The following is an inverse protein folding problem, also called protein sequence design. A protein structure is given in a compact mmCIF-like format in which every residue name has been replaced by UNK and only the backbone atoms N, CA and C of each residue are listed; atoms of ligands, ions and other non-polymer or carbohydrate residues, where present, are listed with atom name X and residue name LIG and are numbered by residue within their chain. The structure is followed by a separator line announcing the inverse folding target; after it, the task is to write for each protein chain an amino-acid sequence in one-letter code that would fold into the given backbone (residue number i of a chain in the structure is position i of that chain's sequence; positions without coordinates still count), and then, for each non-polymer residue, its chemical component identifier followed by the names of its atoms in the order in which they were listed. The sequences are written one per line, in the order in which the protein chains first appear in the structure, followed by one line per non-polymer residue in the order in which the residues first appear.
data_IF_302469347555
#
_entry.id   IF_302469347555
#
_cell.length_a   1.000
_cell.length_b   1.000
_cell.length_c   1.000
_cell.angle_alpha   90.00
_cell.angle_beta   90.00
_cell.angle_gamma   90.00
#
_symmetry.space_group_name_H-M   'P 1'
#
loop_
_entity.id
_entity.type
_entity.pdbx_description
1 polymer ?
#
# COMPACT_ATOMS: atom_id res chain seq x y z
N UNK A 1 43.11 7.84 16.67
CA UNK A 1 42.11 6.81 16.77
C UNK A 1 40.38 6.73 17.36
N UNK A 2 39.73 7.76 17.80
CA UNK A 2 38.54 7.92 18.31
C UNK A 2 37.88 8.39 17.10
N UNK A 3 37.43 8.89 16.04
CA UNK A 3 36.63 9.49 14.65
C UNK A 3 36.08 8.03 14.27
N UNK A 4 36.88 7.61 13.94
CA UNK A 4 36.70 6.19 13.17
C UNK A 4 35.56 5.06 13.48
N UNK A 5 35.55 4.56 14.78
CA UNK A 5 35.20 4.12 16.26
C UNK A 5 33.66 4.47 15.82
N UNK A 6 32.85 6.03 15.73
CA UNK A 6 31.93 6.23 16.24
C UNK A 6 31.77 6.49 14.36
N UNK A 7 31.96 6.48 13.66
CA UNK A 7 31.23 6.14 12.36
C UNK A 7 30.83 4.95 11.70
N UNK A 8 31.89 4.03 12.70
CA UNK A 8 31.07 2.46 12.78
C UNK A 8 30.26 2.04 13.81
N UNK A 9 29.99 2.96 14.28
CA UNK A 9 28.81 2.57 15.13
C UNK A 9 27.14 3.05 14.41
N UNK A 10 27.43 3.82 14.06
CA UNK A 10 26.30 4.40 12.79
C UNK A 10 25.98 3.93 11.72
N UNK A 11 26.64 2.75 11.15
CA UNK A 11 26.26 1.68 10.95
C UNK A 11 26.03 0.76 11.37
N UNK A 12 24.63 0.62 12.27
CA UNK A 12 23.41 -0.36 12.24
C UNK A 12 23.29 -1.05 10.44
N UNK A 13 23.77 -2.20 10.80
CA UNK A 13 23.23 -2.26 9.32
C UNK A 13 21.65 -2.04 8.88
N UNK A 14 21.46 -1.87 7.87
CA UNK A 14 20.09 -1.80 7.70
C UNK A 14 19.28 -3.64 7.83
N UNK A 15 18.65 -3.36 8.45
CA UNK A 15 18.36 -5.28 8.65
C UNK A 15 18.13 -5.61 7.05
N UNK A 16 18.58 -6.67 6.83
CA UNK A 16 18.52 -7.14 5.58
C UNK A 16 17.18 -7.29 5.42
N UNK A 17 16.34 -7.00 4.48
CA UNK A 17 15.03 -6.87 3.55
C UNK A 17 13.73 -8.33 4.30
N UNK A 18 13.56 -8.59 4.93
CA UNK A 18 12.86 -8.94 6.23
C UNK A 18 12.27 -10.49 5.23
N UNK A 19 11.82 -9.96 3.69
CA UNK A 19 11.31 -11.24 2.96
C UNK A 19 10.06 -12.14 3.70
N UNK A 20 10.11 -12.76 3.57
CA UNK A 20 8.79 -14.12 4.34
C UNK A 20 8.82 -14.01 5.43
N UNK A 21 9.79 -13.02 6.86
CA UNK A 21 9.97 -13.45 7.50
C UNK A 21 8.84 -13.34 8.63
N UNK A 22 8.84 -14.17 9.88
CA UNK A 22 7.38 -13.75 10.86
C UNK A 22 8.31 -13.27 11.75
N UNK A 23 7.35 -11.71 11.81
CA UNK A 23 8.43 -10.54 12.89
C UNK A 23 6.82 -10.91 14.19
N UNK A 24 7.32 -10.51 15.39
CA UNK A 24 6.76 -9.87 16.21
C UNK A 24 7.03 -8.46 17.18
N UNK A 25 7.75 -7.79 16.47
CA UNK A 25 8.25 -5.99 16.37
C UNK A 25 7.61 -5.34 15.47
N UNK A 26 6.67 -4.45 16.20
CA UNK A 26 5.87 -3.53 14.94
C UNK A 26 6.78 -2.37 13.74
N UNK A 27 8.30 -1.99 14.85
CA UNK A 27 9.03 -1.40 14.23
C UNK A 27 9.53 -2.28 12.46
N UNK A 28 10.13 -3.46 13.30
CA UNK A 28 10.29 -4.01 11.63
C UNK A 28 9.88 -4.77 10.73
N UNK A 29 7.81 -5.03 11.82
CA UNK A 29 7.41 -5.42 10.34
C UNK A 29 6.78 -3.96 9.82
N UNK A 30 6.50 -2.98 10.35
CA UNK A 30 6.40 -1.83 9.68
C UNK A 30 7.70 -1.53 8.60
N UNK A 31 8.77 -1.63 8.65
CA UNK A 31 9.90 -1.47 7.91
C UNK A 31 10.27 -2.88 6.53
N UNK A 32 10.06 -3.87 7.21
CA UNK A 32 9.73 -4.77 6.50
C UNK A 32 8.88 -4.85 5.43
N UNK A 33 7.45 -4.29 5.63
CA UNK A 33 6.27 -4.13 4.57
C UNK A 33 6.73 -2.89 3.75
N UNK A 34 7.30 -1.79 4.09
CA UNK A 34 7.52 -0.80 3.64
C UNK A 34 8.68 -1.31 2.23
N UNK A 35 9.57 -2.09 2.62
CA UNK A 35 10.44 -2.15 1.90
C UNK A 35 10.00 -3.08 0.58
N UNK A 36 9.29 -4.33 1.49
CA UNK A 36 8.47 -5.25 0.01
C UNK A 36 7.85 -4.80 -0.93
N UNK A 37 7.04 -3.52 -0.52
CA UNK A 37 5.72 -2.87 -1.44
C UNK A 37 6.52 -1.47 -2.31
N UNK A 38 7.49 -0.92 -1.70
CA UNK A 38 8.33 0.39 -2.60
C UNK A 38 8.40 -0.10 -3.77
N UNK A 39 9.34 -0.94 -4.25
CA UNK A 39 9.71 -1.62 -5.50
C UNK A 39 8.62 -1.66 -6.40
N UNK A 40 7.20 -2.13 -6.27
CA UNK A 40 6.29 -2.15 -7.05
C UNK A 40 5.60 -0.93 -7.24
N UNK A 41 6.03 0.29 -6.94
CA UNK A 41 5.46 1.57 -7.11
C UNK A 41 5.58 1.56 -8.96
N UNK A 42 6.40 1.64 -9.83
CA UNK A 42 6.50 1.79 -10.97
C UNK A 42 5.34 1.01 -11.65
N UNK A 43 4.90 -0.19 -11.17
CA UNK A 43 4.22 -1.06 -11.94
C UNK A 43 2.64 0.02 -11.55
N UNK A 44 2.35 0.51 -10.61
CA UNK A 44 0.96 1.26 -9.81
C UNK A 44 1.28 2.51 -10.90
N UNK A 45 2.34 3.20 -10.50
CA UNK A 45 1.80 4.64 -11.47
C UNK A 45 1.46 4.16 -12.69
N UNK A 46 1.73 3.42 -13.49
CA UNK A 46 1.56 3.34 -14.73
C UNK A 46 -0.04 2.61 -15.06
N UNK A 47 -0.56 1.77 -13.87
CA UNK A 47 -2.29 1.63 -13.64
C UNK A 47 -2.76 3.06 -13.50
N UNK A 48 -2.60 3.77 -12.49
CA UNK A 48 -2.79 5.00 -12.22
C UNK A 48 -2.72 5.67 -13.50
N UNK A 49 -1.65 6.04 -14.05
CA UNK A 49 -1.71 6.65 -15.05
C UNK A 49 -3.34 6.51 -16.44
N UNK A 50 -2.70 5.08 -16.61
CA UNK A 50 -3.80 4.11 -17.48
C UNK A 50 -5.22 4.47 -16.90
N UNK A 51 -5.70 4.00 -16.09
CA UNK A 51 -7.15 4.72 -14.69
C UNK A 51 -7.54 6.16 -15.15
N UNK A 52 -6.67 6.90 -15.09
CA UNK A 52 -6.95 8.12 -15.13
C UNK A 52 -6.91 8.55 -17.01
N UNK A 53 -6.64 8.34 -17.60
CA UNK A 53 -6.69 8.49 -19.04
C UNK A 53 -8.22 8.19 -19.72
N UNK A 54 -8.12 7.10 -19.28
CA UNK A 54 -9.24 6.16 -19.07
C UNK A 54 -10.84 6.57 -18.44
N UNK A 55 -10.48 7.36 -17.61
CA UNK A 55 -12.08 7.88 -16.81
C UNK A 55 -12.95 8.20 -17.73
N UNK A 56 -14.81 8.05 -18.07
CA UNK A 56 -15.30 9.23 -18.31
C UNK A 56 -15.51 10.59 -18.08
N UNK A 57 -15.89 11.16 -18.85
CA UNK A 57 -15.92 12.34 -17.98
C UNK A 57 -17.02 13.18 -17.31
N UNK A 58 -17.84 11.91 -17.20
CA UNK A 58 -18.87 12.16 -15.93
C UNK A 58 -18.12 11.57 -14.34
N UNK A 59 -17.21 10.88 -14.67
CA UNK A 59 -16.63 10.40 -13.54
C UNK A 59 -16.19 11.47 -12.32
N UNK A 60 -17.04 11.04 -11.25
CA UNK A 60 -16.95 12.58 -10.07
C UNK A 60 -15.79 12.77 -8.83
N UNK A 61 -15.14 10.97 -9.07
CA UNK A 61 -14.15 10.90 -8.46
C UNK A 61 -13.43 9.62 -8.05
N UNK A 62 -12.56 9.85 -7.69
CA UNK A 62 -11.61 8.06 -7.37
C UNK A 62 -10.95 7.98 -6.06
N UNK A 63 -11.92 7.16 -4.99
CA UNK A 63 -11.28 6.56 -3.91
C UNK A 63 -9.88 5.79 -4.28
N UNK A 64 -9.15 5.43 -3.40
CA UNK A 64 -7.89 4.65 -3.10
C UNK A 64 -8.25 3.57 -2.05
N UNK A 65 -8.88 2.43 -1.80
CA UNK A 65 -9.06 1.46 -1.10
C UNK A 65 -7.14 0.51 -0.70
N UNK A 66 -7.42 0.36 0.64
CA UNK A 66 -6.48 -0.67 1.50
C UNK A 66 -7.59 -1.56 2.06
N UNK A 67 -7.73 -2.58 0.88
CA UNK A 67 -8.33 -4.16 1.71
C UNK A 67 -7.72 -5.09 2.61
N UNK A 68 -7.09 -5.31 3.23
CA UNK A 68 -6.57 -6.07 4.33
C UNK A 68 -7.30 -7.28 4.78
N UNK A 69 -6.75 -8.53 4.64
CA UNK A 69 -7.37 -9.96 5.29
C UNK A 69 -7.76 -9.52 6.64
N UNK A 70 -8.87 -9.90 6.78
CA UNK A 70 -10.33 -9.48 8.40
C UNK A 70 -9.13 -10.59 9.46
N UNK A 71 -8.71 -11.98 8.86
CA UNK A 71 -7.87 -12.46 9.56
C UNK A 71 -6.45 -11.94 9.89
N UNK A 72 -5.92 -10.71 9.61
CA UNK A 72 -4.81 -10.55 9.75
C UNK A 72 -3.67 -11.64 9.32
N UNK A 73 -3.64 -12.17 8.03
CA UNK A 73 -2.70 -13.25 7.90
C UNK A 73 -1.54 -12.32 7.29
N UNK A 74 -1.56 -11.36 6.73
CA UNK A 74 -0.55 -10.19 6.27
C UNK A 74 -0.76 -10.00 4.43
N UNK A 75 -1.78 -10.91 4.36
CA UNK A 75 -2.52 -10.46 3.13
C UNK A 75 -3.13 -8.88 2.85
N UNK A 76 -3.47 -8.00 1.74
CA UNK A 76 -4.28 -7.55 1.55
C UNK A 76 -3.89 -7.13 0.19
N UNK A 77 -5.12 -5.85 -0.23
CA UNK A 77 -5.08 -5.53 -1.51
C UNK A 77 -5.40 -3.94 -1.60
N UNK A 78 -4.38 -3.28 -2.67
CA UNK A 78 -4.96 -1.94 -2.95
C UNK A 78 -5.63 -1.57 -4.09
N UNK A 79 -6.35 -1.09 -3.83
CA UNK A 79 -7.09 -0.98 -5.22
C UNK A 79 -7.92 0.52 -5.61
N UNK A 80 -8.38 0.88 -6.55
CA UNK A 80 -9.14 2.24 -7.11
C UNK A 80 -10.22 1.68 -7.12
N UNK A 81 -11.23 2.74 -6.48
CA UNK A 81 -13.22 3.04 -6.58
C UNK A 81 -13.10 4.08 -6.95
N UNK A 82 -14.00 4.12 -8.56
CA UNK A 82 -14.73 4.97 -8.86
C UNK A 82 -16.08 5.48 -9.04
N UNK A 83 -16.39 6.65 -8.60
CA UNK A 83 -18.15 7.13 -8.52
C UNK A 83 -17.77 8.03 -9.96
N UNK A 84 -19.64 7.91 -10.10
CA UNK A 84 -20.70 8.71 -10.90
C UNK A 84 -21.61 8.29 -11.14
N UNK A 85 -22.02 8.58 -12.45
CA UNK A 85 -23.82 8.50 -12.16
C UNK A 85 -24.14 6.83 -12.96
N UNK A 86 -23.09 6.37 -13.98
CA UNK A 86 -23.17 5.04 -14.57
C UNK A 86 -21.88 4.22 -13.75
N UNK A 87 -22.04 4.09 -12.76
CA UNK A 87 -21.66 2.97 -11.92
C UNK A 87 -20.98 1.88 -12.63
N UNK A 88 -22.00 1.22 -13.58
CA UNK A 88 -21.16 0.01 -14.45
C UNK A 88 -20.63 0.17 -15.37
N UNK A 89 -20.55 1.28 -16.32
CA UNK A 89 -19.59 2.03 -17.39
C UNK A 89 -18.02 2.40 -16.48
N UNK A 90 -18.30 3.00 -15.60
CA UNK A 90 -17.09 3.66 -14.69
C UNK A 90 -16.44 2.01 -14.24
N UNK A 91 -17.36 1.34 -13.82
CA UNK A 91 -16.19 -0.19 -13.43
C UNK A 91 -15.81 -0.99 -14.25
N UNK A 92 -16.21 -0.40 -15.32
CA UNK A 92 -15.84 -1.56 -16.41
C UNK A 92 -14.36 -0.81 -17.29
N UNK A 93 -14.36 0.54 -17.12
CA UNK A 93 -13.48 1.25 -17.57
C UNK A 93 -12.30 1.24 -16.81
N UNK A 94 -12.20 0.90 -15.47
CA UNK A 94 -11.35 0.68 -14.84
C UNK A 94 -10.44 -0.51 -14.53
N UNK A 95 -11.82 -1.97 -14.83
CA UNK A 95 -11.41 -2.81 -14.33
C UNK A 95 -9.93 -3.39 -14.84
N UNK A 96 -9.22 -3.32 -15.73
CA UNK A 96 -8.07 -3.70 -15.70
C UNK A 96 -6.84 -3.08 -14.91
N UNK A 97 -6.84 -1.62 -14.72
CA UNK A 97 -5.98 -1.28 -13.39
C UNK A 97 -6.24 -0.92 -12.15
N UNK A 98 -7.81 -1.11 -12.08
CA UNK A 98 -7.97 -1.00 -10.75
C UNK A 98 -7.21 -1.23 -9.31
N UNK A 99 -6.72 -2.36 -9.79
CA UNK A 99 -5.92 -3.12 -8.90
C UNK A 99 -4.61 -2.45 -8.69
N UNK A 100 -4.30 -2.13 -7.69
CA UNK A 100 -2.93 -1.64 -8.15
C UNK A 100 -2.24 -2.12 -7.29
N UNK A 101 -2.08 -3.15 -6.25
CA UNK A 101 -1.01 -3.74 -5.83
C UNK A 101 -2.11 -4.63 -4.64
N UNK A 102 -1.37 -5.89 -4.66
CA UNK A 102 -1.86 -7.37 -3.88
C UNK A 102 -0.63 -8.23 -3.78
N UNK A 103 -0.95 -8.27 -1.93
CA UNK A 103 -0.53 -9.10 -1.77
C UNK A 103 -1.25 -10.48 -1.46
N UNK A 104 -0.58 -11.40 -2.02
CA UNK A 104 -1.44 -12.86 -1.73
C UNK A 104 -0.59 -14.08 -0.94
N UNK A 105 -1.31 -14.57 0.23
CA UNK A 105 -0.37 -16.03 0.06
C UNK A 105 -0.83 -16.89 -1.05
N UNK A 106 0.32 -17.98 -0.86
CA UNK A 106 0.47 -18.83 -1.72
C UNK A 106 1.40 -19.87 -0.28
N UNK A 107 1.15 -20.55 -1.35
CA UNK A 107 1.96 -22.25 -0.72
C UNK A 107 3.36 -21.65 -0.48
N UNK A 108 3.78 -21.34 -0.98
CA UNK A 108 5.75 -20.60 -0.78
C UNK A 108 5.82 -19.36 0.39
N UNK A 109 4.59 -18.91 0.27
CA UNK A 109 4.32 -17.59 1.38
C UNK A 109 3.86 -16.33 0.60
N UNK A 110 3.94 -15.04 0.87
CA UNK A 110 3.44 -13.98 0.16
C UNK A 110 3.90 -13.95 -1.05
N UNK A 111 3.10 -13.68 -1.74
CA UNK A 111 4.18 -11.99 -3.15
C UNK A 111 2.91 -10.90 -3.12
N UNK A 112 3.68 -10.12 -3.37
CA UNK A 112 5.41 -9.96 -2.98
C UNK A 112 5.68 -10.58 -1.73
N UNK A 113 7.02 -10.36 -1.60
CA UNK A 113 7.35 -11.44 -0.17
C UNK A 113 7.24 -9.98 0.97
N UNK A 114 6.22 -9.93 1.42
CA UNK A 114 6.32 -9.08 2.57
C UNK A 114 6.34 -9.81 3.91
N UNK A 115 6.91 -9.35 5.02
CA UNK A 115 7.02 -9.84 6.30
C UNK A 115 5.85 -10.58 7.02
N UNK A 116 5.75 -11.61 7.80
CA UNK A 116 4.34 -12.28 7.96
C UNK A 116 4.31 -12.14 9.98
N UNK A 117 3.51 -11.54 9.94
CA UNK A 117 2.80 -11.47 11.22
C UNK A 117 3.26 -12.28 11.98
N UNK A 118 3.74 -12.58 13.57
CA UNK A 118 3.84 -13.98 14.19
C UNK A 118 2.32 -14.28 14.67
N UNK A 119 1.75 -15.33 13.99
CA UNK A 119 0.56 -16.18 14.42
C UNK A 119 0.06 -16.14 16.30
N UNK A 120 0.99 -15.60 16.89
CA UNK A 120 0.60 -15.74 18.15
C UNK A 120 1.51 -14.63 19.08
N UNK A 121 1.04 -14.07 19.78
CA UNK A 121 1.54 -12.69 20.32
C UNK A 121 1.76 -11.81 19.61
N UNK A 122 1.72 -11.21 18.85
CA UNK A 122 1.73 -9.63 18.07
C UNK A 122 0.77 -8.58 19.22
N UNK A 123 1.51 -8.00 19.78
CA UNK A 123 0.86 -6.94 20.85
C UNK A 123 0.96 -5.57 20.01
N UNK A 124 0.70 -5.90 18.29
CA UNK A 124 0.15 -4.50 17.34
C UNK A 124 -0.86 -4.60 16.91
N UNK A 125 -1.60 -3.86 16.22
CA UNK A 125 -2.47 -4.20 15.19
C UNK A 125 -2.10 -4.41 13.75
N UNK A 126 -1.84 -5.01 13.47
CA UNK A 126 -1.32 -5.58 12.21
C UNK A 126 -2.41 -4.87 10.80
N UNK A 127 -3.52 -4.75 10.60
CA UNK A 127 -4.19 -4.43 9.91
C UNK A 127 -3.98 -2.66 9.86
N UNK A 128 -3.76 -2.21 10.99
CA UNK A 128 -3.61 -0.38 10.56
C UNK A 128 -2.25 -0.16 10.66
N UNK A 129 -1.08 -0.54 10.60
CA UNK A 129 0.22 -0.81 10.02
C UNK A 129 0.10 -0.86 8.86
N UNK A 130 -0.80 -2.01 7.64
CA UNK A 130 -0.97 -2.69 6.70
C UNK A 130 -1.25 -1.22 5.91
N UNK A 131 -2.75 -0.54 6.44
CA UNK A 131 -3.01 0.51 6.07
C UNK A 131 -2.51 2.08 6.05
N UNK A 132 -1.42 1.94 7.43
CA UNK A 132 -0.88 3.58 7.41
C UNK A 132 0.40 3.13 6.28
N UNK A 133 1.11 1.94 6.29
CA UNK A 133 2.12 1.94 5.51
C UNK A 133 1.50 2.28 3.84
N UNK A 134 0.51 1.44 2.96
CA UNK A 134 -0.24 1.42 1.83
C UNK A 134 -0.69 2.53 1.63
N UNK A 135 -0.89 3.51 2.56
CA UNK A 135 -1.35 5.15 2.59
C UNK A 135 -0.59 5.83 2.22
N UNK A 136 0.93 5.55 3.14
CA UNK A 136 2.06 6.27 2.34
C UNK A 136 2.54 6.25 0.78
N UNK A 137 2.46 4.62 0.51
CA UNK A 137 2.90 4.45 -0.73
C UNK A 137 1.72 4.93 -1.78
N UNK A 138 0.90 4.95 -1.84
CA UNK A 138 -0.15 5.49 -2.09
C UNK A 138 -0.17 6.99 -2.75
N UNK A 139 0.42 7.42 -1.69
CA UNK A 139 0.49 8.72 -1.74
C UNK A 139 1.17 9.45 -2.84
N UNK A 140 2.50 8.31 -2.76
CA UNK A 140 3.40 8.69 -3.78
C UNK A 140 3.41 8.15 -4.81
N UNK A 141 2.42 7.03 -4.85
CA UNK A 141 2.27 6.13 -6.91
C UNK A 141 1.01 7.52 -7.05
N UNK A 142 0.54 8.12 -6.33
CA UNK A 142 -0.58 9.05 -7.01
C UNK A 142 -0.38 10.33 -7.24
N UNK A 143 0.88 10.73 -6.41
CA UNK A 143 1.43 11.95 -6.62
C UNK A 143 2.59 11.40 -8.22
N UNK A 144 3.69 10.56 -8.52
CA UNK A 144 4.36 9.83 -9.81
C UNK A 144 3.06 9.84 -10.84
N UNK A 145 1.62 9.27 -10.49
CA UNK A 145 1.10 9.41 -11.82
C UNK A 145 0.39 10.68 -12.28
N UNK A 146 0.75 11.48 -11.79
CA UNK A 146 0.24 13.04 -12.33
C UNK A 146 -1.27 13.12 -11.72
N UNK A 147 -1.15 12.42 -10.30
CA UNK A 147 -3.03 12.03 -10.14
C UNK A 147 -3.08 13.71 -9.49
N UNK A 148 -2.46 14.48 -9.18
CA UNK A 148 -2.76 16.02 -8.28
C UNK A 148 -3.06 16.62 -9.43
N UNK A 149 -2.56 16.41 -10.48
CA UNK A 149 -3.27 17.57 -12.18
C UNK A 149 -4.85 16.85 -12.40
N UNK A 150 -5.28 15.43 -11.98
CA UNK A 150 -6.33 15.16 -12.69
C UNK A 150 -7.34 15.83 -12.17
N UNK A 151 -7.34 15.78 -10.43
CA UNK A 151 -8.29 16.53 -9.89
C UNK A 151 -9.53 15.73 -9.65
N UNK A 152 -8.85 14.70 -10.06
CA UNK A 152 -10.19 13.66 -10.06
C UNK A 152 -9.81 12.43 -8.43
N UNK A 153 -9.14 12.79 -7.76
CA UNK A 153 -8.90 12.33 -6.67
C UNK A 153 -9.60 12.61 -5.23
N UNK A 154 -10.24 11.54 -4.23
CA UNK A 154 -10.85 11.98 -3.69
C UNK A 154 -10.09 11.59 -2.09
N UNK A 155 -10.00 10.64 -1.25
CA UNK A 155 -9.57 9.84 -0.50
C UNK A 155 -9.10 8.63 -0.75
N UNK A 156 -7.99 8.41 0.52
CA UNK A 156 -7.53 6.99 0.66
C UNK A 156 -8.26 6.52 1.64
N UNK A 157 -8.67 5.45 2.13
CA UNK A 157 -9.02 4.47 3.06
C UNK A 157 -8.44 3.02 3.07
N UNK A 158 -8.98 2.61 4.49
CA UNK A 158 -8.43 1.45 4.88
C UNK A 158 -10.19 1.06 4.88
N UNK A 159 -10.25 -0.13 4.18
CA UNK A 159 -11.59 -1.32 4.80
C UNK A 159 -12.03 -1.39 6.24
N UNK A 160 -12.96 -1.33 6.72
CA UNK A 160 -13.52 -1.64 8.22
C UNK A 160 -13.50 -0.57 9.09
N UNK A 161 -12.98 0.39 8.63
CA UNK A 161 -11.91 1.98 9.38
C UNK A 161 -10.40 1.47 9.78
N UNK A 162 -9.89 0.91 9.09
CA UNK A 162 -8.55 0.48 9.24
C UNK A 162 -7.44 1.31 8.58
N UNK A 163 -6.66 1.20 9.62
CA UNK A 163 -5.00 2.69 9.78
C UNK A 163 -5.52 3.46 10.44
N UNK A 164 -4.45 3.91 11.42
CA UNK A 164 -4.86 5.08 12.42
C UNK A 164 -4.34 6.48 12.23
N UNK A 165 -4.14 6.56 10.54
CA UNK A 165 -3.99 7.97 9.54
C UNK A 165 -5.37 8.18 8.83
N UNK A 166 -6.13 7.08 8.54
CA UNK A 166 -7.38 6.68 7.86
C UNK A 166 -8.42 7.68 8.12
N UNK A 167 -9.37 8.14 7.33
CA UNK A 167 -9.25 8.32 5.54
C UNK A 167 -8.25 9.68 5.69
N UNK A 168 -7.44 9.44 4.35
CA UNK A 168 -6.35 10.73 4.05
C UNK A 168 -7.21 11.14 2.84
N UNK A 169 -7.26 12.70 2.58
CA UNK A 169 -7.52 13.44 1.30
C UNK A 169 -6.83 12.92 0.01
N UNK A 170 -6.92 12.55 -1.02
CA UNK A 170 -6.12 12.07 -1.92
C UNK A 170 -6.34 13.34 -2.92
N UNK A 171 -4.65 13.87 -2.80
CA UNK A 171 -4.34 15.15 -3.07
C UNK A 171 -5.65 16.30 -3.53
#
# INVERSE_FOLDING_TARGET
MNALRRLLRKLVSAPAPLGADIVSDEALYRSGLREAIWPQMGAAVMKVQHLLAGLPDDTEGVDIGIHPDPEQSGSFTVMAHVFGPDLYALNKAVEPYRELLCVRMTGAGPVPPVPLPAPFGVDFATNDIICDVAADWVTEVWFHADGPLSGAGNVIFGEEGYGASLPRKLA
#
